data_IF_802106852357
#
_entry.id   IF_802106852357
#
_cell.length_a   1.000
_cell.length_b   1.000
_cell.length_c   1.000
_cell.angle_alpha   90.00
_cell.angle_beta   90.00
_cell.angle_gamma   90.00
#
_symmetry.space_group_name_H-M   'P 1'
#
loop_
_entity.id
_entity.type
_entity.pdbx_description
1 polymer ?
#
# COMPACT_ATOMS: atom_id res chain seq x y z
N UNK A 1 22.68 6.93 10.78
CA UNK A 1 21.43 7.05 9.41
C UNK A 1 21.58 6.09 8.93
N UNK A 2 23.12 6.29 7.97
CA UNK A 2 22.95 4.92 6.94
C UNK A 2 23.04 3.41 7.01
N UNK A 3 23.12 3.30 7.92
CA UNK A 3 22.88 1.37 8.68
C UNK A 3 21.58 1.95 9.08
N UNK A 4 20.70 2.58 9.30
CA UNK A 4 19.28 2.32 9.94
C UNK A 4 18.79 2.23 8.54
N UNK A 5 19.10 2.90 7.30
CA UNK A 5 18.09 2.93 5.79
C UNK A 5 18.96 1.50 4.96
N UNK A 6 20.19 1.16 5.13
CA UNK A 6 20.42 0.21 4.82
C UNK A 6 19.64 -1.27 5.00
N UNK A 7 19.64 -1.27 6.68
CA UNK A 7 18.66 -2.02 7.42
C UNK A 7 17.16 -2.08 6.71
N UNK A 8 16.63 -1.13 6.57
CA UNK A 8 15.13 -0.85 6.28
C UNK A 8 15.35 -1.29 4.38
N UNK A 9 16.36 -1.02 4.00
CA UNK A 9 15.99 -1.44 2.47
C UNK A 9 15.90 -2.82 2.35
N UNK A 10 16.97 -3.63 2.97
CA UNK A 10 16.72 -5.36 3.32
C UNK A 10 15.54 -5.87 3.70
N UNK A 11 14.84 -4.97 4.34
CA UNK A 11 13.58 -5.57 5.28
C UNK A 11 12.50 -5.10 4.11
N UNK A 12 12.76 -3.87 3.88
CA UNK A 12 11.33 -3.82 2.25
C UNK A 12 11.72 -4.75 1.21
N UNK A 13 12.95 -4.73 1.02
CA UNK A 13 12.98 -6.05 -0.02
C UNK A 13 12.63 -7.49 0.21
N UNK A 14 13.22 -7.99 1.68
CA UNK A 14 12.16 -9.24 1.74
C UNK A 14 10.76 -9.18 1.89
N UNK A 15 9.99 -7.93 2.94
CA UNK A 15 8.74 -8.11 2.84
C UNK A 15 8.12 -7.84 1.24
N UNK A 16 8.66 -7.37 0.08
CA UNK A 16 8.04 -7.49 -0.65
C UNK A 16 8.28 -8.64 -1.56
N UNK A 17 9.32 -9.39 -1.42
CA UNK A 17 9.56 -10.90 -1.60
C UNK A 17 8.33 -11.69 -1.20
N UNK A 18 8.18 -11.79 0.11
CA UNK A 18 7.19 -12.35 0.80
C UNK A 18 5.85 -11.97 0.03
N UNK A 19 5.79 -10.78 0.15
CA UNK A 19 4.15 -10.92 -0.82
C UNK A 19 4.31 -10.97 -1.73
N UNK A 20 5.26 -11.21 -2.61
CA UNK A 20 5.00 -12.27 -4.39
C UNK A 20 4.99 -13.77 -3.87
N UNK A 21 5.90 -14.14 -2.50
CA UNK A 21 6.11 -15.61 -2.10
C UNK A 21 3.95 -16.14 -1.69
N UNK A 22 3.33 -15.61 -0.63
CA UNK A 22 2.10 -14.95 -0.69
C UNK A 22 1.08 -15.55 -1.20
N UNK A 23 1.70 -14.46 -2.22
CA UNK A 23 0.36 -14.69 -3.60
C UNK A 23 1.07 -14.98 -4.70
N UNK A 24 1.94 -16.28 -4.68
CA UNK A 24 2.09 -17.19 -5.71
C UNK A 24 1.59 -17.85 -6.92
N UNK A 25 -0.09 -18.08 -6.39
CA UNK A 25 -0.72 -18.43 -7.31
C UNK A 25 -1.20 -17.40 -8.57
N UNK A 26 -1.11 -15.54 -7.95
CA UNK A 26 -1.91 -14.72 -8.50
C UNK A 26 -0.20 -14.17 -10.17
N UNK A 27 0.79 -14.79 -9.30
CA UNK A 27 2.04 -14.53 -10.66
C UNK A 27 2.25 -15.69 -11.30
N UNK A 28 1.72 -16.83 -11.60
CA UNK A 28 1.03 -17.63 -12.25
C UNK A 28 0.16 -17.96 -13.65
N UNK A 29 0.32 -18.56 -14.59
CA UNK A 29 -1.05 -18.32 -15.78
C UNK A 29 -1.83 -19.55 -14.93
N UNK A 30 -3.04 -18.64 -14.53
CA UNK A 30 -4.46 -19.27 -14.03
C UNK A 30 -5.63 -19.44 -14.84
N UNK A 31 -6.27 -20.43 -15.06
CA UNK A 31 -7.73 -20.38 -15.42
C UNK A 31 -9.27 -20.05 -14.07
N UNK A 32 -9.00 -20.39 -12.95
CA UNK A 32 -9.67 -19.68 -12.11
C UNK A 32 -9.17 -19.57 -10.66
N UNK A 33 -9.15 -18.23 -10.28
CA UNK A 33 -10.35 -17.46 -11.25
C UNK A 33 -9.80 -16.68 -12.41
N UNK A 34 -10.68 -16.77 -13.46
CA UNK A 34 -10.20 -15.93 -14.88
C UNK A 34 -8.77 -15.29 -14.48
N UNK A 35 -7.98 -15.27 -15.61
CA UNK A 35 -7.40 -13.57 -15.77
C UNK A 35 -8.24 -12.49 -16.30
N UNK A 36 -7.96 -11.40 -16.07
CA UNK A 36 -8.48 -10.20 -16.62
C UNK A 36 -7.63 -9.17 -17.51
N UNK A 37 -7.42 -10.06 -18.47
CA UNK A 37 -6.41 -9.08 -19.40
C UNK A 37 -6.82 -8.04 -20.01
N UNK A 38 -6.16 -6.73 -19.58
CA UNK A 38 -6.34 -5.40 -20.68
C UNK A 38 -6.02 -5.26 -21.94
N UNK A 39 -4.89 -6.54 -22.37
CA UNK A 39 -4.63 -6.64 -23.58
C UNK A 39 -4.09 -7.77 -23.80
N UNK A 40 -4.81 -8.85 -24.90
CA UNK A 40 -4.11 -10.03 -25.29
C UNK A 40 -3.32 -10.93 -25.68
N UNK A 41 -2.49 -10.51 -24.82
CA UNK A 41 -1.12 -11.03 -24.64
C UNK A 41 -0.45 -12.39 -24.31
N UNK A 42 0.69 -13.09 -25.02
CA UNK A 42 0.96 -14.07 -23.75
C UNK A 42 1.31 -13.86 -22.70
N UNK A 43 0.46 -14.72 -21.82
CA UNK A 43 0.99 -15.02 -20.17
C UNK A 43 1.64 -15.78 -19.69
N UNK A 44 2.56 -14.90 -19.12
CA UNK A 44 3.80 -15.93 -18.57
C UNK A 44 3.70 -16.13 -17.23
N UNK A 45 4.46 -17.39 -16.36
CA UNK A 45 4.83 -17.45 -14.61
C UNK A 45 6.04 -16.12 -14.43
N UNK A 46 5.63 -14.90 -14.05
CA UNK A 46 6.23 -13.52 -13.42
C UNK A 46 6.67 -13.78 -12.35
N UNK A 47 6.36 -15.06 -11.36
CA UNK A 47 6.81 -15.17 -9.81
C UNK A 47 7.98 -14.94 -9.46
N UNK A 48 9.16 -15.83 -10.27
CA UNK A 48 10.35 -15.53 -10.68
C UNK A 48 11.02 -14.60 -11.56
N UNK A 49 10.84 -13.66 -11.93
CA UNK A 49 11.10 -12.77 -13.09
C UNK A 49 10.59 -11.77 -11.90
N UNK A 50 9.59 -11.66 -10.97
CA UNK A 50 9.77 -10.40 -10.12
C UNK A 50 10.55 -10.36 -8.89
N UNK A 51 10.98 -11.85 -8.30
CA UNK A 51 11.77 -12.21 -7.12
C UNK A 51 13.21 -11.74 -7.80
N UNK A 52 13.30 -12.38 -8.90
CA UNK A 52 15.23 -11.60 -9.47
C UNK A 52 14.99 -10.38 -9.24
N UNK A 53 14.19 -10.01 -10.04
CA UNK A 53 14.52 -7.83 -10.28
C UNK A 53 13.81 -7.55 -8.50
N UNK A 54 13.27 -7.74 -7.26
CA UNK A 54 13.09 -7.65 -6.25
C UNK A 54 14.73 -7.89 -6.25
N UNK A 55 14.94 -9.03 -5.08
CA UNK A 55 16.41 -9.55 -4.72
C UNK A 55 17.79 -7.78 -5.57
N UNK A 56 17.60 -8.16 -7.06
CA UNK A 56 19.05 -7.41 -7.82
C UNK A 56 18.86 -6.40 -7.02
N UNK A 57 17.54 -5.64 -6.39
CA UNK A 57 17.51 -4.00 -5.89
C UNK A 57 19.04 -3.95 -4.85
N UNK A 58 19.14 -4.88 -4.55
CA UNK A 58 19.89 -4.69 -2.99
C UNK A 58 21.79 -4.51 -3.65
N UNK A 59 21.42 -4.96 -4.93
CA UNK A 59 23.31 -4.65 -5.79
C UNK A 59 22.81 -3.35 -6.45
N UNK A 60 21.75 -3.51 -7.46
CA UNK A 60 21.77 -2.99 -8.81
C UNK A 60 19.88 -1.52 -8.50
N UNK A 61 20.16 -0.86 -7.30
CA UNK A 61 18.81 -0.36 -7.08
C UNK A 61 17.78 -0.38 -8.20
N UNK A 62 18.77 1.05 -8.89
CA UNK A 62 18.11 1.86 -10.27
C UNK A 62 17.75 0.99 -11.39
N UNK A 63 18.74 -0.21 -12.01
CA UNK A 63 18.40 -1.06 -12.58
C UNK A 63 17.31 -2.24 -12.46
N UNK A 64 17.57 -2.85 -11.25
CA UNK A 64 16.49 -3.34 -10.66
C UNK A 64 15.54 -2.65 -10.81
N UNK A 65 14.78 -1.42 -10.32
CA UNK A 65 13.82 -0.87 -10.10
C UNK A 65 13.35 -0.97 -11.63
N UNK A 66 14.12 -0.54 -12.57
CA UNK A 66 13.24 -0.33 -14.05
C UNK A 66 12.49 -1.68 -14.41
N UNK A 67 14.00 -2.72 -14.26
CA UNK A 67 13.79 -4.44 -14.51
C UNK A 67 11.89 -4.55 -13.64
N UNK A 68 12.36 -4.18 -12.80
CA UNK A 68 10.95 -4.95 -12.04
C UNK A 68 9.34 -4.18 -12.36
N UNK A 69 9.85 -2.33 -12.56
CA UNK A 69 8.53 -1.97 -13.27
C UNK A 69 8.16 -2.45 -14.55
N UNK A 70 8.82 -3.03 -15.29
CA UNK A 70 8.54 -3.21 -16.94
C UNK A 70 8.11 -4.84 -16.55
N UNK A 71 8.54 -5.59 -15.52
CA UNK A 71 7.94 -6.96 -15.52
C UNK A 71 6.41 -6.91 -14.36
N UNK A 72 6.25 -5.79 -13.86
CA UNK A 72 5.35 -5.49 -12.90
C UNK A 72 4.23 -5.18 -14.25
N UNK A 73 4.44 -4.11 -15.06
CA UNK A 73 4.07 -3.67 -16.13
C UNK A 73 3.15 -4.80 -16.96
N UNK A 74 3.96 -5.43 -17.61
CA UNK A 74 3.86 -6.72 -18.71
C UNK A 74 2.58 -7.59 -17.69
N UNK A 75 3.12 -7.87 -15.99
CA UNK A 75 1.99 -8.99 -15.73
C UNK A 75 0.12 -8.11 -15.60
N UNK A 76 0.40 -6.95 -14.99
CA UNK A 76 -0.18 -6.18 -15.00
C UNK A 76 -1.68 -6.15 -16.21
N UNK A 77 -0.82 -6.31 -17.27
CA UNK A 77 -1.41 -5.83 -18.68
C UNK A 77 -2.18 -7.46 -19.07
N UNK A 78 -1.24 -8.12 -18.90
CA UNK A 78 -1.60 -9.84 -19.20
C UNK A 78 -2.74 -10.31 -17.88
N UNK A 79 -3.09 -9.05 -16.67
CA UNK A 79 -4.08 -9.66 -15.67
C UNK A 79 -4.58 -8.39 -14.79
N UNK A 80 -5.08 -8.20 -15.17
CA UNK A 80 -5.80 -6.33 -14.08
C UNK A 80 -6.00 -7.06 -12.34
N UNK A 81 -5.90 -8.45 -12.35
CA UNK A 81 -5.72 -8.37 -10.70
C UNK A 81 -4.74 -8.59 -10.09
N UNK A 82 -3.71 -8.34 -10.97
CA UNK A 82 -2.50 -8.06 -10.19
C UNK A 82 -2.49 -6.30 -10.27
N UNK A 83 -3.19 -5.72 -10.20
CA UNK A 83 -3.26 -3.95 -10.15
C UNK A 83 -3.11 -3.86 -8.61
N UNK A 84 -2.31 -4.10 -8.02
CA UNK A 84 -2.58 -4.49 -6.15
C UNK A 84 -2.14 -3.25 -5.79
N UNK A 85 -2.24 -2.37 -4.87
CA UNK A 85 -1.74 -0.84 -4.26
C UNK A 85 0.37 -1.70 -3.77
N UNK A 86 0.03 -2.52 -3.00
CA UNK A 86 1.27 -2.80 -2.57
C UNK A 86 2.60 -3.58 -3.54
N UNK A 87 2.56 -3.73 -4.26
CA UNK A 87 3.34 -4.04 -6.12
C UNK A 87 3.56 -2.54 -6.16
N UNK A 88 3.06 -1.54 -6.51
CA UNK A 88 3.09 -0.44 -6.33
C UNK A 88 4.25 0.78 -5.46
N UNK A 89 3.42 0.16 -3.97
CA UNK A 89 4.61 1.12 -3.19
C UNK A 89 5.80 0.79 -2.77
N UNK A 90 5.63 -0.95 -2.78
CA UNK A 90 7.66 -1.10 -2.35
C UNK A 90 8.37 -0.28 -3.06
N UNK A 91 8.36 -0.18 -4.02
CA UNK A 91 9.21 0.58 -5.14
C UNK A 91 9.78 1.73 -4.09
N UNK A 92 8.54 2.78 -4.02
CA UNK A 92 8.64 3.94 -3.55
C UNK A 92 9.65 3.86 -1.96
N UNK A 93 9.02 2.60 -1.62
CA UNK A 93 9.67 2.36 0.16
C UNK A 93 11.55 2.13 0.02
N UNK A 94 11.54 1.35 -1.34
CA UNK A 94 12.94 0.86 -1.93
C UNK A 94 13.87 1.83 -1.84
N UNK A 95 13.51 2.78 -2.47
CA UNK A 95 13.60 4.56 -3.28
C UNK A 95 14.21 5.62 -2.26
N UNK A 96 12.94 5.07 -1.02
CA UNK A 96 13.13 6.24 -0.02
C UNK A 96 14.98 6.16 0.72
N UNK A 97 15.29 4.75 0.47
CA UNK A 97 16.35 4.47 1.20
C UNK A 97 18.02 5.10 0.24
N UNK A 98 17.42 5.37 -0.74
CA UNK A 98 18.78 5.26 -2.04
C UNK A 98 19.44 6.89 -1.26
N UNK A 99 20.52 7.13 -2.03
CA UNK A 99 21.50 8.07 -1.33
C UNK A 99 20.89 9.71 -1.89
N UNK A 100 20.39 9.83 -3.58
CA UNK A 100 19.58 10.76 -4.00
C UNK A 100 19.05 11.36 -3.31
N UNK A 101 18.69 12.31 -2.92
CA UNK A 101 17.94 13.43 -2.15
C UNK A 101 16.24 13.18 -2.92
N UNK A 102 16.28 12.91 -4.57
CA UNK A 102 15.24 12.99 -4.93
C UNK A 102 14.66 12.06 -4.69
N UNK A 103 14.76 10.99 -4.72
CA UNK A 103 14.68 9.74 -4.50
C UNK A 103 14.17 9.32 -2.98
N UNK A 104 14.84 9.74 -2.00
CA UNK A 104 14.52 9.93 -0.60
C UNK A 104 13.29 10.84 -0.87
N UNK A 105 13.10 11.96 -1.59
CA UNK A 105 11.93 12.85 -1.27
C UNK A 105 10.44 11.75 -1.84
N UNK A 106 10.96 11.66 -2.70
CA UNK A 106 9.54 10.78 -3.49
C UNK A 106 8.93 9.53 -2.64
N UNK A 107 9.96 8.68 -2.45
CA UNK A 107 9.87 7.65 -1.27
C UNK A 107 9.03 8.21 -0.16
N UNK A 108 9.45 9.44 0.67
CA UNK A 108 8.45 10.53 1.53
C UNK A 108 7.38 10.27 1.28
N UNK A 109 7.50 10.94 0.33
CA UNK A 109 6.16 11.90 -0.48
C UNK A 109 5.00 10.62 -0.53
N UNK A 110 5.71 9.48 -1.05
CA UNK A 110 4.70 8.02 -1.30
C UNK A 110 4.01 7.95 -0.07
N UNK A 111 4.78 7.65 0.91
CA UNK A 111 3.89 7.09 2.25
C UNK A 111 3.12 8.01 2.83
N UNK A 112 3.58 9.64 3.07
CA UNK A 112 3.03 10.54 3.33
C UNK A 112 1.07 10.49 2.54
N UNK A 113 1.31 10.48 1.03
CA UNK A 113 0.18 10.56 0.59
C UNK A 113 -0.58 9.46 0.49
N UNK A 114 -0.52 8.22 0.86
CA UNK A 114 -0.87 7.15 1.02
C UNK A 114 -1.67 7.00 2.52
N UNK A 115 -0.71 7.34 3.60
CA UNK A 115 -1.77 7.47 4.96
C UNK A 115 -2.99 9.15 4.57
N UNK A 116 -2.25 9.97 3.82
CA UNK A 116 -3.60 11.15 4.00
C UNK A 116 -4.44 10.52 2.86
N UNK A 117 -4.37 9.78 2.04
CA UNK A 117 -5.81 9.60 1.18
C UNK A 117 -6.27 7.84 1.94
N UNK A 118 -5.72 7.47 2.14
CA UNK A 118 -5.99 6.32 2.80
C UNK A 118 -7.25 6.58 3.95
N UNK A 119 -6.56 7.68 5.00
CA UNK A 119 -7.20 7.94 5.90
C UNK A 119 -8.64 9.05 5.55
N UNK A 120 -8.01 10.13 4.59
CA UNK A 120 -9.12 10.92 4.24
C UNK A 120 -10.18 9.71 3.61
N UNK A 121 -10.21 8.94 2.43
CA UNK A 121 -10.74 8.49 2.21
C UNK A 121 -11.76 7.71 3.26
N UNK A 122 -11.60 7.10 4.09
CA UNK A 122 -12.32 6.36 5.18
C UNK A 122 -13.24 7.36 6.14
N UNK A 123 -12.54 8.30 6.23
CA UNK A 123 -13.73 9.32 7.06
C UNK A 123 -14.36 9.78 5.87
N UNK A 124 -14.37 9.60 4.44
CA UNK A 124 -15.57 9.97 3.49
C UNK A 124 -16.35 8.85 3.21
N UNK A 125 -16.32 8.01 3.85
CA UNK A 125 -17.01 6.34 3.62
C UNK A 125 -17.71 6.17 5.12
N UNK A 126 -19.04 6.08 4.69
CA UNK A 126 -19.78 5.92 5.95
C UNK A 126 -20.40 4.51 6.05
N UNK A 127 -19.74 3.31 5.54
CA UNK A 127 -19.45 2.12 5.55
C UNK A 127 -18.57 1.87 6.29
N UNK A 128 -16.85 2.59 6.20
CA UNK A 128 -15.90 2.37 6.86
C UNK A 128 -16.23 2.86 8.13
N UNK A 129 -16.91 3.92 8.72
CA UNK A 129 -17.00 4.50 9.86
C UNK A 129 -18.20 3.95 11.06
N UNK A 130 -19.18 3.42 10.50
CA UNK A 130 -20.14 2.89 11.05
C UNK A 130 -20.01 0.88 10.67
N UNK A 131 -19.48 0.47 10.01
CA UNK A 131 -20.09 -0.81 10.15
C UNK A 131 -17.84 -1.68 9.47
N UNK A 132 -16.85 -1.50 9.19
CA UNK A 132 -15.76 -1.82 9.14
C UNK A 132 -14.94 -1.01 10.40
N UNK A 133 -14.74 0.10 10.64
CA UNK A 133 -14.38 0.60 12.09
C UNK A 133 -14.34 0.19 13.39
N UNK A 134 -15.96 -0.30 13.38
CA UNK A 134 -16.52 -1.06 14.39
C UNK A 134 -16.18 -2.12 14.62
N UNK A 135 -16.10 -2.77 13.26
CA UNK A 135 -15.95 -4.24 13.37
C UNK A 135 -14.27 -4.40 13.55
N UNK A 136 -13.45 -3.59 13.00
CA UNK A 136 -11.95 -3.86 12.88
C UNK A 136 -12.05 -4.07 14.85
N UNK A 137 -12.29 -2.99 15.45
CA UNK A 137 -11.96 -2.97 17.05
C UNK A 137 -12.47 -4.44 17.75
N UNK A 138 -13.81 -4.77 17.14
CA UNK A 138 -14.24 -5.81 17.60
C UNK A 138 -13.73 -7.05 17.53
N UNK A 139 -12.62 -7.27 16.66
CA UNK A 139 -11.62 -8.60 16.24
C UNK A 139 -10.71 -8.90 17.55
N UNK A 140 -10.60 -7.50 17.30
CA UNK A 140 -9.07 -7.44 18.75
C UNK A 140 -9.82 -7.44 20.13
N UNK A 141 -10.86 -6.41 20.43
CA UNK A 141 -11.81 -6.41 21.71
C UNK A 141 -12.84 -6.66 21.47
N UNK A 142 -13.24 -8.17 21.87
CA UNK A 142 -14.70 -8.72 21.23
C UNK A 142 -15.95 -8.14 22.55
N UNK A 143 -15.85 -7.82 23.36
CA UNK A 143 -16.68 -7.16 24.44
C UNK A 143 -16.36 -5.20 24.61
N UNK A 144 -15.48 -4.83 23.35
CA UNK A 144 -15.48 -3.03 23.14
C UNK A 144 -16.87 -2.60 23.61
N UNK A 145 -17.11 -1.52 24.44
CA UNK A 145 -18.02 -0.91 24.62
C UNK A 145 -18.05 -0.15 23.44
N UNK A 146 -20.20 -0.05 23.26
CA UNK A 146 -20.74 0.58 21.92
C UNK A 146 -20.27 2.17 21.81
N UNK A 147 -20.05 2.86 23.04
CA UNK A 147 -19.25 4.15 22.46
C UNK A 147 -17.67 3.91 22.13
N UNK A 148 -17.46 3.50 21.97
CA UNK A 148 -15.60 2.82 21.79
C UNK A 148 -16.17 2.66 20.24
N UNK A 149 -17.05 1.97 19.83
CA UNK A 149 -17.54 1.37 19.16
C UNK A 149 -18.04 2.08 17.81
N UNK A 150 -18.77 3.03 18.32
CA UNK A 150 -19.41 4.30 17.30
C UNK A 150 -18.10 4.89 17.06
N UNK A 151 -17.34 5.22 17.80
CA UNK A 151 -16.04 6.43 18.02
C UNK A 151 -14.94 5.78 16.37
N UNK A 152 -14.57 4.54 16.53
CA UNK A 152 -14.18 3.77 16.08
C UNK A 152 -14.02 4.04 14.61
N UNK A 153 -14.71 3.85 14.12
CA UNK A 153 -14.43 4.14 12.66
C UNK A 153 -13.84 5.66 12.19
N UNK A 154 -14.78 6.91 13.37
CA UNK A 154 -13.96 8.18 12.90
C UNK A 154 -12.53 8.07 13.45
N UNK A 155 -12.40 7.41 14.82
CA UNK A 155 -10.73 7.66 14.89
C UNK A 155 -9.67 6.77 14.59
N UNK A 156 -9.90 6.01 14.17
CA UNK A 156 -9.20 5.31 13.25
C UNK A 156 -9.05 6.10 12.30
N UNK A 157 -9.69 6.46 10.81
CA UNK A 157 -9.43 7.38 9.83
C UNK A 157 -8.89 8.83 10.19
N UNK A 158 -9.30 9.13 10.76
CA UNK A 158 -8.83 10.54 11.19
C UNK A 158 -7.91 9.80 12.28
N UNK A 159 -7.14 9.24 12.48
CA UNK A 159 -5.71 8.94 13.42
C UNK A 159 -4.88 8.78 11.92
N UNK A 160 -5.24 7.94 11.23
CA UNK A 160 -3.92 7.74 10.11
C UNK A 160 -3.73 9.24 9.30
N UNK A 161 -5.00 9.63 8.97
CA UNK A 161 -4.88 11.25 8.12
C UNK A 161 -4.17 11.85 8.63
N UNK A 162 -4.26 12.24 10.24
CA UNK A 162 -3.48 12.95 11.17
C UNK A 162 -2.37 12.92 11.22
N UNK A 163 -1.46 11.54 11.79
CA UNK A 163 -0.61 10.82 11.15
C UNK A 163 0.28 11.40 10.01
N UNK A 164 -0.29 11.47 8.61
CA UNK A 164 0.33 12.10 7.72
C UNK A 164 0.71 13.04 7.50
N UNK A 165 -0.13 14.20 8.19
CA UNK A 165 -0.24 16.09 8.72
C UNK A 165 0.96 15.71 9.49
N UNK A 166 1.02 15.65 10.65
CA UNK A 166 2.00 15.35 11.58
C UNK A 166 3.60 14.92 11.77
N UNK A 167 3.84 13.69 10.74
CA UNK A 167 4.68 13.55 10.00
C UNK A 167 5.87 14.69 9.48
N UNK A 168 5.02 15.78 8.81
CA UNK A 168 5.59 16.67 7.74
C UNK A 168 6.13 17.75 8.64
N UNK A 169 5.93 17.69 10.02
CA UNK A 169 6.36 19.13 11.16
C UNK A 169 7.43 18.53 11.70
N UNK A 170 8.33 18.81 11.56
CA UNK A 170 9.75 18.73 12.53
C UNK A 170 9.58 18.51 14.10
N UNK A 171 8.82 19.58 14.52
CA UNK A 171 8.66 18.99 15.90
C UNK A 171 8.02 18.21 16.47
N UNK A 172 6.80 17.62 15.75
CA UNK A 172 5.64 16.43 16.16
C UNK A 172 6.66 14.54 15.16
N UNK A 173 7.50 15.14 14.15
CA UNK A 173 7.60 13.94 13.52
C UNK A 173 8.13 12.69 14.24
N UNK A 174 9.37 12.81 15.29
CA UNK A 174 8.92 11.69 16.19
C UNK A 174 8.28 11.38 17.11
N UNK A 175 7.88 11.84 17.29
CA UNK A 175 5.70 11.38 17.80
C UNK A 175 5.11 10.47 16.95
N UNK A 176 4.73 11.36 15.84
CA UNK A 176 4.20 11.05 14.85
C UNK A 176 5.27 9.47 13.91
N UNK A 177 6.14 9.57 14.00
CA UNK A 177 6.79 8.55 13.29
C UNK A 177 6.79 7.07 14.36
N UNK A 178 6.67 7.64 15.46
CA UNK A 178 6.51 6.35 16.58
C UNK A 178 4.56 6.08 16.67
N UNK A 179 4.01 6.72 16.39
CA UNK A 179 2.67 6.33 16.49
C UNK A 179 2.12 5.83 15.00
N UNK A 180 2.72 6.03 14.21
CA UNK A 180 2.85 5.40 12.45
C UNK A 180 3.25 3.48 12.95
N UNK A 181 4.16 3.32 13.61
CA UNK A 181 4.49 2.01 14.32
C UNK A 181 3.34 1.39 15.04
N UNK A 182 2.81 2.22 16.16
CA UNK A 182 1.76 1.83 16.83
C UNK A 182 0.42 1.41 15.85
N UNK A 183 0.02 2.32 14.64
CA UNK A 183 -1.10 1.86 13.78
C UNK A 183 -0.98 0.90 13.16
N UNK A 184 0.37 0.48 12.58
CA UNK A 184 0.53 -0.40 11.74
C UNK A 184 0.39 -1.83 12.20
N UNK A 185 0.97 -1.51 13.23
CA UNK A 185 1.24 -3.20 14.60
C UNK A 185 -0.27 -3.39 14.55
N UNK A 186 -1.36 -2.42 15.53
CA UNK A 186 -2.97 -2.66 15.56
C UNK A 186 -3.52 -2.95 14.31
N UNK A 187 -3.26 -2.63 13.13
CA UNK A 187 -3.62 -2.63 11.98
C UNK A 187 -3.13 -4.33 11.52
N UNK A 188 -1.98 -5.00 11.68
CA UNK A 188 -1.67 -6.40 11.93
C UNK A 188 -1.90 -7.67 12.96
N UNK A 189 -2.18 -6.14 13.74
CA UNK A 189 -3.21 -7.26 15.09
C UNK A 189 -4.34 -7.77 14.64
N UNK A 190 -5.23 -6.96 14.20
CA UNK A 190 -6.70 -6.61 13.65
C UNK A 190 -6.53 -7.71 12.55
N UNK A 191 -5.80 -7.68 11.50
CA UNK A 191 -5.97 -9.05 10.61
C UNK A 191 -5.82 -9.83 11.15
N UNK A 192 -4.85 -10.62 11.94
CA UNK A 192 -4.52 -11.68 12.96
C UNK A 192 -5.39 -12.15 13.12
N UNK A 193 -6.22 -11.71 14.39
CA UNK A 193 -7.58 -11.36 14.58
C UNK A 193 -8.71 -12.13 13.98
N UNK A 194 -9.06 -11.34 12.54
CA UNK A 194 -9.78 -11.38 12.01
C UNK A 194 -10.21 -12.91 10.70
N UNK A 195 -8.81 -13.07 11.16
CA UNK A 195 -8.63 -14.41 9.84
C UNK A 195 -8.66 -14.00 8.35
N UNK A 196 -7.86 -12.47 7.99
CA UNK A 196 -8.18 -11.94 6.45
C UNK A 196 -7.72 -12.73 5.63
N UNK A 197 -7.87 -13.03 4.69
CA UNK A 197 -7.95 -13.64 3.81
C UNK A 197 -6.96 -12.82 2.39
N UNK A 198 -7.02 -11.78 2.94
CA UNK A 198 -5.84 -10.60 1.99
C UNK A 198 -4.51 -10.81 2.72
N UNK A 199 -3.99 -11.99 2.68
CA UNK A 199 -2.63 -11.64 3.57
C UNK A 199 -1.52 -11.41 2.68
N UNK A 200 -1.63 -10.92 1.16
CA UNK A 200 -0.68 -9.87 0.65
C UNK A 200 -0.49 -8.48 1.22
N UNK A 201 -1.16 -7.98 2.43
CA UNK A 201 -1.04 -6.81 2.70
C UNK A 201 -0.40 -7.07 3.83
N UNK A 202 0.10 -8.08 5.11
CA UNK A 202 0.78 -8.38 6.04
C UNK A 202 2.33 -7.77 5.74
N UNK A 203 3.30 -8.67 4.59
CA UNK A 203 4.49 -7.60 4.97
C UNK A 203 4.40 -5.98 4.37
N UNK A 204 3.78 -5.99 3.92
CA UNK A 204 3.66 -4.40 3.29
C UNK A 204 3.47 -3.58 4.33
N UNK A 205 2.30 -3.62 5.79
CA UNK A 205 1.76 -3.42 6.58
C UNK A 205 3.33 -3.47 7.45
N UNK A 206 3.72 -4.00 7.95
CA UNK A 206 5.03 -4.36 8.40
C UNK A 206 6.55 -3.33 7.62
N UNK A 207 6.30 -3.20 6.77
CA UNK A 207 7.13 -2.52 5.85
C UNK A 207 6.75 -1.20 5.86
N UNK A 208 5.33 -0.65 6.41
CA UNK A 208 4.94 0.90 6.54
C UNK A 208 5.30 1.10 7.82
N UNK A 209 5.01 0.07 8.93
CA UNK A 209 5.31 0.06 10.67
C UNK A 209 6.69 1.08 10.57
N UNK A 210 7.46 -0.13 9.90
CA UNK A 210 9.07 0.72 10.02
C UNK A 210 9.13 1.93 9.25
N UNK A 211 8.18 2.16 8.42
CA UNK A 211 8.60 3.33 7.58
C UNK A 211 8.72 5.27 8.42
N UNK A 212 7.69 4.74 9.45
CA UNK A 212 7.89 6.02 10.23
C UNK A 212 9.06 6.25 11.00
N UNK A 213 9.96 5.06 11.43
CA UNK A 213 10.75 5.25 12.40
C UNK A 213 12.21 5.64 11.69
N UNK A 214 11.94 4.48 9.96
CA UNK A 214 13.63 4.73 9.59
C UNK A 214 13.20 5.44 9.00
N UNK A 215 12.32 6.52 7.72
CA UNK A 215 12.32 7.36 6.79
C UNK A 215 12.07 8.98 7.86
N UNK A 216 11.62 8.70 8.62
CA UNK A 216 10.63 10.45 9.07
C UNK A 216 11.46 10.59 10.51
N UNK A 217 11.55 9.45 11.38
CA UNK A 217 12.27 10.17 13.05
C UNK A 217 13.88 10.64 12.66
N UNK A 218 14.65 9.99 11.86
CA UNK A 218 16.07 10.84 11.39
C UNK A 218 15.48 11.91 10.16
N UNK A 219 15.12 12.14 9.69
CA UNK A 219 15.10 13.21 9.28
C UNK A 219 14.67 14.55 9.70
N UNK A 220 15.44 15.46 9.33
CA UNK A 220 15.49 17.14 10.14
C UNK A 220 15.18 18.09 9.50
N UNK A 221 15.03 18.21 8.08
CA UNK A 221 14.46 18.71 7.44
C UNK A 221 12.91 19.81 7.26
N UNK A 222 12.07 20.58 7.07
CA UNK A 222 11.04 21.38 6.62
C UNK A 222 11.04 20.59 5.24
N UNK A 223 9.38 19.78 5.15
CA UNK A 223 9.00 19.20 4.01
C UNK A 223 8.86 20.40 3.27
N UNK A 224 8.28 21.18 3.31
CA UNK A 224 8.30 22.61 1.98
C UNK A 224 9.32 22.56 1.94
N UNK A 225 10.34 23.26 2.22
CA UNK A 225 11.67 23.56 2.12
C UNK A 225 12.70 22.35 1.08
N UNK A 226 12.62 21.26 1.60
CA UNK A 226 12.73 19.47 1.04
C UNK A 226 12.04 19.60 -0.30
N UNK A 227 10.63 19.66 -0.44
CA UNK A 227 10.16 20.37 -2.22
C UNK A 227 10.65 21.70 -2.47
N UNK A 228 10.79 22.56 -2.17
CA UNK A 228 11.55 23.54 -3.05
C UNK A 228 12.62 23.39 -3.51
N UNK A 229 13.42 22.04 -3.12
CA UNK A 229 15.58 22.53 -3.74
C UNK A 229 14.78 20.98 -4.49
N UNK A 230 13.92 20.37 -4.48
CA UNK A 230 13.85 19.36 -6.00
C UNK A 230 13.79 19.64 -7.39
N UNK A 231 14.25 19.09 -8.28
CA UNK A 231 13.87 19.02 -9.48
C UNK A 231 12.58 19.75 -9.84
N UNK A 232 12.23 20.22 -11.09
CA UNK A 232 10.74 20.25 -11.52
C UNK A 232 10.07 19.23 -11.58
N UNK A 233 11.11 17.74 -12.37
CA UNK A 233 10.27 16.37 -12.14
C UNK A 233 10.21 15.63 -11.03
N UNK A 234 11.14 16.16 -10.15
CA UNK A 234 10.71 15.05 -8.59
C UNK A 234 9.61 16.25 -8.05
N UNK A 235 9.33 17.71 -8.30
CA UNK A 235 8.24 18.14 -7.48
C UNK A 235 7.01 17.49 -8.50
N UNK A 236 6.84 17.33 -10.19
CA UNK A 236 5.81 17.43 -10.39
C UNK A 236 5.02 16.17 -10.42
N UNK A 237 6.48 14.75 -10.14
CA UNK A 237 6.32 13.34 -9.64
C UNK A 237 5.47 13.61 -8.28
N UNK A 238 5.82 14.01 -7.15
CA UNK A 238 5.14 14.11 -6.03
C UNK A 238 3.87 15.02 -5.89
N UNK A 239 3.55 15.95 -7.35
CA UNK A 239 2.36 16.42 -7.38
C UNK A 239 1.18 15.39 -7.75
N UNK A 240 1.96 14.80 -8.58
CA UNK A 240 0.86 13.52 -10.36
C UNK A 240 0.67 12.96 -8.63
N UNK A 241 1.34 12.08 -7.82
CA UNK A 241 0.74 11.52 -6.76
C UNK A 241 0.17 11.58 -5.69
N UNK A 242 0.10 13.22 -5.16
CA UNK A 242 -0.62 13.84 -4.66
C UNK A 242 -2.12 13.67 -4.78
N UNK A 243 -1.88 14.19 -6.17
CA UNK A 243 -3.53 14.46 -7.00
C UNK A 243 -4.38 13.36 -7.88
N UNK A 244 -3.42 12.19 -7.77
CA UNK A 244 -4.13 10.97 -8.90
C UNK A 244 -4.99 10.28 -8.42
N UNK A 245 -4.92 10.14 -6.54
CA UNK A 245 -6.69 9.92 -6.11
C UNK A 245 -7.37 10.36 -6.59
N UNK A 246 -7.77 11.48 -6.61
CA UNK A 246 -8.63 12.66 -7.62
C UNK A 246 -9.05 12.17 -8.73
N UNK A 247 -8.29 11.29 -9.31
CA UNK A 247 -8.55 10.77 -10.77
C UNK A 247 -9.72 9.66 -10.57
N UNK A 248 -9.41 8.93 -9.56
CA UNK A 248 -10.90 8.16 -9.39
C UNK A 248 -12.24 8.54 -9.49
N UNK A 249 -12.18 10.11 -8.82
CA UNK A 249 -13.71 10.31 -9.06
C UNK A 249 -14.22 10.60 -10.45
N UNK A 250 -13.16 10.74 -11.72
CA UNK A 250 -13.39 11.03 -12.78
C UNK A 250 -13.33 9.54 -13.92
N UNK A 251 -12.89 8.71 -13.18
CA UNK A 251 -12.77 7.10 -13.65
C UNK A 251 -11.52 7.29 -14.63
N UNK A 252 -10.12 7.96 -14.29
CA UNK A 252 -9.26 7.80 -14.47
C UNK A 252 -7.89 7.27 -13.89
N UNK A 253 -8.21 7.03 -12.34
CA UNK A 253 -7.33 6.15 -11.53
C UNK A 253 -7.96 4.68 -11.26
N UNK A 254 -7.23 3.82 -11.34
CA UNK A 254 -8.07 2.36 -10.37
C UNK A 254 -8.47 2.96 -8.85
N UNK A 255 -9.52 2.26 -8.55
CA UNK A 255 -9.67 1.91 -7.28
C UNK A 255 -8.60 1.86 -6.41
N UNK A 256 -7.86 0.62 -6.19
CA UNK A 256 -7.02 0.68 -5.61
C UNK A 256 -5.37 1.03 -5.65
N UNK A 257 -5.53 2.01 -6.63
CA UNK A 257 -3.52 2.92 -7.14
C UNK A 257 -4.42 4.17 -6.74
N UNK A 258 -5.90 4.41 -5.84
CA UNK A 258 -6.26 5.74 -5.89
C UNK A 258 -5.91 5.56 -4.33
N UNK A 259 -5.67 4.34 -3.42
CA UNK A 259 -5.82 3.61 -2.16
C UNK A 259 -7.42 3.67 -1.57
N UNK A 260 -7.97 3.59 -2.09
CA UNK A 260 -9.59 2.82 -1.47
C UNK A 260 -9.59 1.72 -1.43
N UNK A 261 -8.77 1.06 -0.97
CA UNK A 261 -8.59 -0.12 -0.71
C UNK A 261 -9.14 0.25 1.18
N UNK A 262 -9.96 -0.86 1.57
CA UNK A 262 -10.82 -0.66 2.88
C UNK A 262 -11.72 0.37 2.95
N UNK A 263 -12.19 1.18 2.08
CA UNK A 263 -12.66 2.22 1.87
C UNK A 263 -14.48 1.70 1.78
N UNK A 264 -14.42 0.67 1.11
CA UNK A 264 -16.21 0.40 1.14
C UNK A 264 -16.58 1.03 -0.06
N UNK A 265 -16.43 2.25 -0.38
CA UNK A 265 -16.85 2.52 -1.25
C UNK A 265 -16.53 2.06 -2.71
N UNK A 266 -15.96 1.20 -3.14
CA UNK A 266 -15.36 0.80 -4.67
C UNK A 266 -16.94 -0.41 -4.88
N UNK A 267 -17.30 -0.22 -5.98
CA UNK A 267 -18.54 -1.12 -5.90
C UNK A 267 -17.86 -2.29 -6.43
N UNK A 268 -18.29 -3.61 -5.33
CA UNK A 268 -17.74 -4.93 -6.08
C UNK A 268 -18.98 -5.45 -5.68
N UNK A 269 -18.87 -6.70 -7.11
CA UNK A 269 -19.87 -7.49 -8.08
C UNK A 269 -21.09 -7.79 -7.12
N UNK A 270 -21.84 -8.19 -6.88
CA UNK A 270 -22.99 -8.32 -6.36
C UNK A 270 -22.99 -9.85 -6.66
N UNK A 271 -22.48 -10.56 -5.58
CA UNK A 271 -22.67 -12.45 -4.95
C UNK A 271 -21.98 -12.98 -6.28
N UNK A 272 -20.42 -12.70 -6.59
CA UNK A 272 -20.26 -13.85 -7.02
C UNK A 272 -20.62 -14.86 -6.32
N UNK A 273 -20.82 -16.08 -7.00
CA UNK A 273 -21.42 -17.52 -6.44
C UNK A 273 -20.21 -18.04 -5.46
N UNK A 274 -20.66 -18.73 -4.29
CA UNK A 274 -19.85 -19.57 -3.28
C UNK A 274 -18.45 -19.61 -3.88
N UNK A 275 -18.65 -20.71 -5.56
CA UNK A 275 -17.55 -21.18 -5.92
C UNK A 275 -16.35 -20.18 -6.18
N UNK A 276 -17.20 -19.24 -6.70
CA UNK A 276 -16.46 -17.42 -7.53
C UNK A 276 -15.39 -16.96 -6.20
N UNK A 277 -15.93 -16.77 -4.95
CA UNK A 277 -15.42 -16.59 -3.83
C UNK A 277 -14.62 -17.68 -3.52
N UNK A 278 -14.70 -18.91 -3.56
CA UNK A 278 -13.70 -19.89 -3.00
C UNK A 278 -12.00 -19.54 -3.90
N UNK A 279 -12.13 -19.19 -5.46
CA UNK A 279 -11.47 -19.42 -5.84
C UNK A 279 -10.38 -17.93 -5.92
N UNK A 280 -11.44 -17.00 -5.68
CA UNK A 280 -10.06 -15.57 -5.31
C UNK A 280 -9.40 -15.54 -4.21
N UNK A 281 -10.08 -16.58 -2.99
CA UNK A 281 -9.29 -16.59 -2.19
C UNK A 281 -7.93 -17.37 -1.90
N UNK A 282 -7.99 -18.23 -3.20
CA UNK A 282 -6.55 -18.68 -3.72
C UNK A 282 -5.68 -17.92 -3.66
N UNK A 283 -6.03 -16.78 -4.56
CA UNK A 283 -5.41 -15.60 -4.82
C UNK A 283 -4.35 -14.83 -3.72
N UNK A 284 -5.12 -14.91 -2.47
CA UNK A 284 -4.45 -14.05 -1.14
C UNK A 284 -4.82 -12.57 -1.68
N UNK A 285 -5.59 -12.07 -2.41
CA UNK A 285 -5.70 -10.60 -2.82
C UNK A 285 -7.08 -10.71 -2.52
N UNK A 286 -7.50 -9.01 -2.68
CA UNK A 286 -9.07 -8.85 -2.25
C UNK A 286 -9.65 -9.33 -3.83
N UNK A 287 -11.26 -9.10 -4.10
CA UNK A 287 -11.91 -9.65 -5.27
C UNK A 287 -11.89 -7.88 -6.10
N UNK A 288 -11.43 -8.35 -7.33
CA UNK A 288 -10.92 -6.59 -7.80
C UNK A 288 -12.62 -6.08 -8.10
N UNK A 289 -11.98 -4.52 -7.87
CA UNK A 289 -13.77 -3.55 -8.26
C UNK A 289 -14.24 -4.18 -9.66
N UNK A 290 -15.88 -4.18 -9.64
CA UNK A 290 -16.45 -4.25 -9.98
C UNK A 290 -16.46 -3.82 -11.82
N UNK A 291 -15.50 -2.28 -11.98
CA UNK A 291 -14.77 -1.88 -13.31
C UNK A 291 -14.01 -2.60 -14.43
N UNK A 292 -13.33 -3.83 -13.62
CA UNK A 292 -12.21 -4.71 -14.12
C UNK A 292 -13.18 -5.91 -14.25
N UNK A 293 -14.26 -6.30 -13.69
CA UNK A 293 -15.11 -7.54 -14.11
C UNK A 293 -16.09 -7.27 -15.06
#
# INVERSE_FOLDING_TARGET
MLNLLLRYRVLVVLAHAATVVITWPLWTAHELPPMLPALPLPSFSMGVPLLLTIFAQLVFPKRALAAYAVVLLYACICDETRLQPQFFSFPFLAMATWPEAGAQFLGRAHVVVLWLWAGALKLLSPAFIFLLGPLFVRQVWANAPDVVLALAGILLALGEYLLALLVLKPESRRWAGAATFAMHVGILSTLAAGRNENASIWPWNFALALSGVALFMPWRGSALDDFKRQSRVVRALALTMLLSPLGWYVGLVDAYLSFHLYSVDVPVPDAPSKPFRATWKYLHVPIPPEHRL
#
